data_IF_598963944714
#
_entry.id   IF_598963944714
#
_cell.length_a   1.000
_cell.length_b   1.000
_cell.length_c   1.000
_cell.angle_alpha   90.00
_cell.angle_beta   90.00
_cell.angle_gamma   90.00
#
_symmetry.space_group_name_H-M   'P 1'
#
loop_
_entity.id
_entity.type
_entity.pdbx_description
1 polymer ?
#
# COMPACT_ATOMS: atom_id res chain seq x y z
N UNK A 1 -10.64 -34.14 -53.73
CA UNK A 1 -11.54 -33.12 -53.27
C UNK A 1 -11.28 -33.23 -51.97
N UNK A 2 -9.95 -32.86 -51.37
CA UNK A 2 -10.00 -32.91 -50.23
C UNK A 2 -10.11 -31.54 -49.40
N UNK A 3 -11.07 -31.56 -48.61
CA UNK A 3 -11.71 -30.19 -47.67
C UNK A 3 -10.60 -29.39 -46.70
N UNK A 4 -10.16 -28.02 -47.06
CA UNK A 4 -9.60 -26.89 -46.82
C UNK A 4 -10.42 -26.90 -44.97
N UNK A 5 -9.79 -27.62 -44.14
CA UNK A 5 -10.17 -27.45 -42.55
C UNK A 5 -9.90 -26.27 -42.25
N UNK A 6 -9.93 -24.66 -42.46
CA UNK A 6 -9.99 -23.78 -41.65
C UNK A 6 -10.18 -23.70 -40.06
N UNK A 7 -8.60 -24.25 -39.81
CA UNK A 7 -8.80 -23.78 -38.22
C UNK A 7 -9.34 -22.49 -37.90
N UNK A 8 -9.98 -22.54 -36.77
CA UNK A 8 -9.90 -21.04 -35.96
C UNK A 8 -9.04 -20.67 -35.89
N UNK A 9 -8.14 -19.74 -36.24
CA UNK A 9 -6.68 -19.47 -35.37
C UNK A 9 -7.78 -18.73 -34.08
N UNK A 10 -7.48 -18.89 -33.12
CA UNK A 10 -7.76 -18.53 -31.91
C UNK A 10 -7.12 -17.74 -32.18
N UNK A 11 -7.07 -15.96 -31.86
CA UNK A 11 -5.99 -15.45 -31.64
C UNK A 11 -6.46 -14.91 -30.32
N UNK A 12 -5.59 -16.32 -29.24
CA UNK A 12 -5.47 -15.85 -27.81
C UNK A 12 -4.44 -14.91 -27.82
N UNK A 13 -5.39 -13.48 -28.09
CA UNK A 13 -4.78 -12.33 -27.68
C UNK A 13 -5.08 -11.99 -25.69
N UNK A 14 -4.36 -12.89 -25.37
CA UNK A 14 -4.30 -13.06 -23.43
C UNK A 14 -3.62 -11.74 -23.23
N UNK A 15 -4.43 -10.52 -23.59
CA UNK A 15 -4.10 -9.37 -23.08
C UNK A 15 -4.72 -9.26 -21.42
N UNK A 16 -3.72 -9.86 -20.70
CA UNK A 16 -4.05 -10.37 -19.44
C UNK A 16 -3.71 -8.60 -18.51
N UNK A 17 -5.34 -8.12 -18.61
CA UNK A 17 -5.05 -7.10 -17.82
C UNK A 17 -5.44 -7.29 -16.46
N UNK A 18 -4.54 -7.30 -15.51
CA UNK A 18 -4.84 -7.98 -14.17
C UNK A 18 -4.98 -6.60 -13.67
N UNK A 19 -6.10 -6.25 -12.99
CA UNK A 19 -6.72 -5.03 -12.79
C UNK A 19 -6.84 -5.06 -11.43
N UNK A 20 -5.52 -4.97 -10.14
CA UNK A 20 -6.24 -4.66 -9.18
C UNK A 20 -4.75 -4.20 -8.36
N UNK A 21 -3.71 -4.71 -8.98
CA UNK A 21 -2.32 -4.31 -8.41
C UNK A 21 -1.73 -2.99 -7.91
N UNK A 22 -2.18 -1.88 -8.87
CA UNK A 22 -1.65 -0.64 -9.30
C UNK A 22 -2.13 0.09 -8.05
N UNK A 23 -3.15 0.12 -7.59
CA UNK A 23 -3.83 0.53 -6.59
C UNK A 23 -2.96 0.30 -4.71
N UNK A 24 -2.81 -1.11 -4.68
CA UNK A 24 -1.89 -1.47 -3.66
C UNK A 24 -0.09 -0.81 -3.61
N UNK A 25 0.03 -0.89 -4.68
CA UNK A 25 1.45 -0.33 -5.82
C UNK A 25 1.40 1.32 -4.78
N UNK A 26 0.21 1.96 -5.39
CA UNK A 26 0.48 3.28 -5.07
C UNK A 26 0.66 3.76 -3.39
N UNK A 27 -0.29 2.79 -2.74
CA UNK A 27 -0.79 2.99 -1.02
C UNK A 27 1.37 2.34 -0.63
N UNK A 28 1.57 1.52 -1.21
CA UNK A 28 3.04 1.15 -0.63
C UNK A 28 3.89 2.44 -0.57
N UNK A 29 3.77 3.11 -1.96
CA UNK A 29 4.78 4.44 -1.98
C UNK A 29 4.35 5.40 -1.10
N UNK A 30 2.80 5.68 -0.90
CA UNK A 30 2.71 6.40 -0.05
C UNK A 30 3.24 6.32 1.31
N UNK A 31 3.72 5.23 1.49
CA UNK A 31 3.85 4.29 3.29
C UNK A 31 5.43 4.81 2.84
N UNK A 32 6.12 4.18 1.57
CA UNK A 32 7.47 4.69 1.32
C UNK A 32 8.10 5.94 1.78
N UNK A 33 7.19 7.04 1.51
CA UNK A 33 7.39 8.22 1.60
C UNK A 33 7.44 8.95 3.12
N UNK A 34 6.15 8.39 3.62
CA UNK A 34 5.73 8.48 4.62
C UNK A 34 6.92 8.28 5.96
N UNK A 35 7.89 6.90 5.57
CA UNK A 35 8.92 6.54 6.14
C UNK A 35 9.91 7.25 6.35
N UNK A 36 9.98 7.20 4.90
CA UNK A 36 11.29 8.61 4.55
C UNK A 36 11.14 9.57 5.21
N UNK A 37 9.84 10.43 4.81
CA UNK A 37 10.14 11.59 6.26
C UNK A 37 10.26 11.24 7.87
N UNK A 38 9.67 10.72 8.26
CA UNK A 38 9.93 9.61 9.43
C UNK A 38 11.72 9.67 9.84
N UNK A 39 12.11 8.79 8.70
CA UNK A 39 13.62 8.90 9.14
C UNK A 39 14.57 10.12 8.91
N UNK A 40 14.42 10.89 7.81
CA UNK A 40 13.96 12.14 7.69
C UNK A 40 14.37 12.88 9.13
N UNK A 41 13.49 13.05 10.00
CA UNK A 41 13.17 13.58 11.18
C UNK A 41 14.25 12.80 12.25
N UNK A 42 14.74 12.48 12.15
CA UNK A 42 16.10 11.59 13.11
C UNK A 42 17.27 12.28 12.50
N UNK A 43 17.78 13.17 11.54
CA UNK A 43 18.40 14.33 10.91
C UNK A 43 18.10 15.36 11.18
N UNK A 44 18.64 15.62 12.32
CA UNK A 44 19.17 16.90 12.48
C UNK A 44 18.84 18.77 12.15
N UNK A 45 20.03 17.90 11.22
CA UNK A 45 19.91 18.60 9.59
C UNK A 45 18.89 18.90 8.29
N UNK A 46 18.20 17.78 8.51
CA UNK A 46 17.02 17.84 7.50
C UNK A 46 15.95 18.87 7.55
N UNK A 47 15.36 18.78 8.99
CA UNK A 47 13.75 19.51 9.00
C UNK A 47 14.22 20.48 10.15
N UNK A 48 14.07 22.01 9.99
CA UNK A 48 14.47 22.51 11.04
C UNK A 48 13.15 23.04 12.18
N UNK A 49 11.85 22.47 11.24
CA UNK A 49 10.45 22.19 12.27
C UNK A 49 10.51 21.71 13.20
N UNK A 50 11.30 20.29 13.28
CA UNK A 50 11.53 19.18 14.25
C UNK A 50 12.26 19.35 15.51
N UNK A 51 12.98 20.53 15.56
CA UNK A 51 14.17 21.10 17.08
C UNK A 51 13.16 20.91 18.01
N UNK A 52 11.73 21.17 18.35
CA UNK A 52 11.00 20.42 19.09
C UNK A 52 10.85 19.48 19.78
N UNK A 53 11.34 18.73 20.54
CA UNK A 53 11.20 17.62 21.26
C UNK A 53 9.91 17.35 21.33
N UNK A 54 8.70 17.84 21.48
CA UNK A 54 7.45 17.92 21.97
C UNK A 54 6.61 17.42 20.34
N UNK A 55 7.04 18.57 19.45
CA UNK A 55 6.12 18.17 17.98
C UNK A 55 7.20 16.98 17.60
N UNK A 56 8.42 16.73 17.78
CA UNK A 56 8.75 15.14 16.95
C UNK A 56 8.24 14.18 17.54
N UNK A 57 8.14 14.03 18.77
CA UNK A 57 7.35 13.10 19.43
C UNK A 57 5.75 12.60 19.18
N UNK A 58 5.14 13.81 19.09
CA UNK A 58 3.99 14.08 18.61
C UNK A 58 3.90 13.82 17.26
N UNK A 59 4.36 13.97 16.34
CA UNK A 59 4.52 13.57 15.20
C UNK A 59 4.28 12.57 14.72
N UNK A 60 5.95 11.74 15.49
CA UNK A 60 6.42 10.37 15.25
C UNK A 60 4.94 9.33 15.53
N UNK A 61 4.25 10.06 16.55
CA UNK A 61 3.65 8.98 17.42
C UNK A 61 2.15 8.96 16.32
N UNK A 62 2.18 10.08 15.68
CA UNK A 62 0.86 9.97 14.78
C UNK A 62 1.43 9.52 13.71
N UNK A 63 2.23 9.76 12.85
CA UNK A 63 2.37 8.95 12.02
C UNK A 63 2.61 7.02 11.69
N UNK A 64 3.19 6.61 13.15
CA UNK A 64 2.85 5.03 13.44
C UNK A 64 1.65 4.72 13.45
N UNK A 65 0.65 5.93 14.03
CA UNK A 65 -0.85 4.83 13.82
C UNK A 65 -1.34 5.33 12.65
N UNK A 66 -1.12 6.38 11.99
CA UNK A 66 -1.42 6.45 10.40
C UNK A 66 -1.32 5.19 9.39
N UNK A 67 0.38 4.75 9.64
CA UNK A 67 1.02 4.07 8.98
C UNK A 67 -0.04 2.53 9.18
N UNK A 68 0.23 2.38 10.58
CA UNK A 68 -0.50 1.07 10.99
C UNK A 68 -1.62 1.03 10.41
N UNK A 69 -2.27 2.22 10.55
CA UNK A 69 -4.02 1.45 9.97
C UNK A 69 -4.12 1.67 8.21
N UNK A 70 -3.11 2.28 7.91
CA UNK A 70 -3.15 2.15 6.33
C UNK A 70 -2.53 0.49 5.79
N UNK A 71 -1.67 0.20 6.69
CA UNK A 71 -1.28 -1.11 6.06
C UNK A 71 -1.95 -2.10 6.72
N UNK A 72 -3.21 -1.63 7.95
CA UNK A 72 -4.16 -2.72 8.61
C UNK A 72 -5.07 -2.56 7.47
N UNK A 73 -5.64 -1.41 6.48
CA UNK A 73 -6.60 -1.36 6.01
C UNK A 73 -6.29 -2.26 4.50
N UNK A 74 -5.06 -1.59 3.88
CA UNK A 74 -4.93 -1.72 2.47
C UNK A 74 -4.16 -3.08 2.57
N UNK A 75 -2.91 -3.71 3.53
CA UNK A 75 -1.98 -4.40 3.11
C UNK A 75 -2.92 -5.81 3.46
N UNK A 76 -3.08 -5.65 4.62
CA UNK A 76 -3.76 -6.90 5.24
C UNK A 76 -5.31 -6.91 4.47
N UNK A 77 -5.76 -6.77 3.68
CA UNK A 77 -7.00 -7.12 3.11
C UNK A 77 -8.14 -7.10 3.91
N UNK A 78 -8.17 -6.04 4.80
CA UNK A 78 -9.18 -5.87 5.97
C UNK A 78 -9.90 -5.09 4.84
N UNK A 79 -9.91 -4.32 3.83
CA UNK A 79 -10.63 -3.12 2.87
C UNK A 79 -11.56 -4.44 2.20
N UNK A 80 -11.04 -5.88 1.58
CA UNK A 80 -11.54 -6.90 1.14
C UNK A 80 -12.42 -7.79 2.14
N UNK A 81 -11.76 -8.21 3.00
CA UNK A 81 -12.11 -9.11 4.13
C UNK A 81 -13.20 -8.75 5.13
N UNK A 82 -13.99 -9.43 6.13
CA UNK A 82 -14.87 -9.06 7.37
C UNK A 82 -14.64 -8.47 8.20
N UNK A 83 -15.41 -7.72 8.57
CA UNK A 83 -15.22 -6.62 10.05
C UNK A 83 -14.66 -7.10 11.32
N UNK A 84 -14.35 -8.29 11.05
CA UNK A 84 -14.35 -9.22 12.82
C UNK A 84 -12.75 -9.00 12.50
N UNK A 85 -11.91 -9.36 11.03
CA UNK A 85 -10.71 -9.29 11.11
C UNK A 85 -9.81 -8.39 11.37
N UNK A 86 -10.44 -7.29 11.63
CA UNK A 86 -9.96 -5.54 11.55
C UNK A 86 -9.97 -5.59 13.05
N UNK A 87 -10.95 -6.00 13.97
CA UNK A 87 -11.36 -6.02 15.65
C UNK A 87 -10.43 -7.02 16.03
N UNK A 88 -9.89 -8.46 15.71
CA UNK A 88 -8.88 -8.48 16.13
C UNK A 88 -7.22 -8.19 16.14
N UNK A 89 -7.11 -7.68 15.68
CA UNK A 89 -5.72 -6.44 14.89
C UNK A 89 -5.77 -5.21 15.86
N UNK A 90 -6.68 -5.28 16.05
CA UNK A 90 -7.04 -3.37 17.00
C UNK A 90 -7.16 -3.79 18.10
N UNK A 91 -7.05 -5.06 18.53
CA UNK A 91 -7.38 -5.30 20.22
C UNK A 91 -6.64 -6.38 20.83
N UNK A 92 -5.32 -7.15 19.47
CA UNK A 92 -4.07 -7.74 19.35
C UNK A 92 -2.85 -6.49 19.79
#
# INVERSE_FOLDING_TARGET
>A
MSETLTEPQVDHDDAHEHPSDWAYIKIALILAVFTGIEVLTYFESALPIFENNAVTITTLMVLMVIKFWLVATWFMHLRFDNKIFSQMFVGG
#
